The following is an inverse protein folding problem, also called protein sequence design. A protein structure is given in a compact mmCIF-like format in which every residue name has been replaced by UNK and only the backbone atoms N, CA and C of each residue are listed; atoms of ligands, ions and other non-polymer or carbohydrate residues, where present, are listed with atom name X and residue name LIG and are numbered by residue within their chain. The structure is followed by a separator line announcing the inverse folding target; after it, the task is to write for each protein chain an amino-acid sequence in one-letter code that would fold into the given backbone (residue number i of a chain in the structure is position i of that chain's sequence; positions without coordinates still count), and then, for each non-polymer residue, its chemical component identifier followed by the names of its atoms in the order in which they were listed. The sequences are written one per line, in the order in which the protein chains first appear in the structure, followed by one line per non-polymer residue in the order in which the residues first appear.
data_IF_846979345900
#
_entry.id   IF_846979345900
#
_cell.length_a   1.000
_cell.length_b   1.000
_cell.length_c   1.000
_cell.angle_alpha   90.00
_cell.angle_beta   90.00
_cell.angle_gamma   90.00
#
_symmetry.space_group_name_H-M   'P 1'
#
loop_
_entity.id
_entity.type
_entity.pdbx_description
1 polymer ?
#
# COMPACT_ATOMS: atom_id res chain seq x y z
N UNK A 1 -15.06 -31.83 3.64
CA UNK A 1 -15.19 -30.33 4.80
C UNK A 1 -15.40 -29.69 3.51
N UNK A 2 -16.49 -28.73 3.92
CA UNK A 2 -16.66 -27.45 2.41
C UNK A 2 -16.27 -26.11 3.75
N UNK A 3 -14.88 -25.64 2.94
CA UNK A 3 -14.69 -24.39 3.66
C UNK A 3 -15.06 -23.16 2.97
N UNK A 4 -16.24 -22.35 3.89
CA UNK A 4 -16.87 -20.95 3.41
C UNK A 4 -15.67 -20.42 3.44
N UNK A 5 -15.24 -19.96 1.83
CA UNK A 5 -14.29 -19.08 1.25
C UNK A 5 -15.19 -17.96 0.76
N UNK A 6 -15.11 -16.87 1.86
CA UNK A 6 -15.09 -15.65 1.73
C UNK A 6 -14.64 -14.59 1.10
N UNK A 7 -14.92 -13.83 -0.04
CA UNK A 7 -13.98 -13.21 -0.29
C UNK A 7 -13.93 -11.42 0.21
N UNK A 8 -13.09 -11.24 0.73
CA UNK A 8 -13.03 -9.78 1.47
C UNK A 8 -12.24 -8.71 1.24
N UNK A 9 -12.70 -7.20 0.78
CA UNK A 9 -12.14 -6.40 -0.06
C UNK A 9 -11.76 -5.26 1.47
N UNK A 10 -10.68 -5.08 1.65
CA UNK A 10 -10.33 -3.50 2.00
C UNK A 10 -9.40 -2.65 1.47
N UNK A 11 -9.86 -1.60 1.53
CA UNK A 11 -8.81 -0.47 1.00
C UNK A 11 -8.27 0.61 2.11
N UNK A 12 -6.98 0.65 1.68
CA UNK A 12 -6.02 1.35 2.42
C UNK A 12 -5.57 2.62 2.35
N UNK A 13 -5.24 3.65 2.58
CA UNK A 13 -5.22 4.83 1.75
C UNK A 13 -4.40 5.21 2.68
N UNK A 14 -3.05 5.60 1.88
CA UNK A 14 -1.89 6.41 2.44
C UNK A 14 -1.13 7.63 1.59
N UNK A 15 -1.36 8.47 2.54
CA UNK A 15 -1.15 9.76 2.27
C UNK A 15 0.48 10.97 2.76
N UNK A 16 1.36 10.73 2.16
CA UNK A 16 2.25 11.51 3.06
C UNK A 16 1.89 13.10 3.55
N UNK A 17 1.60 13.33 4.90
CA UNK A 17 1.54 14.69 5.83
C UNK A 17 2.24 15.29 6.16
N UNK A 18 3.69 15.40 5.46
CA UNK A 18 4.83 15.88 5.93
C UNK A 18 5.06 16.87 5.28
N UNK A 19 6.12 17.91 5.59
CA UNK A 19 6.70 19.39 4.95
C UNK A 19 7.40 18.82 3.79
N UNK A 20 8.00 17.90 3.56
CA UNK A 20 8.38 16.97 2.50
C UNK A 20 7.75 16.35 1.59
N UNK A 21 7.15 16.59 0.82
CA UNK A 21 6.26 16.12 -0.26
C UNK A 21 7.71 15.52 -1.06
N UNK A 22 7.45 14.11 -0.84
CA UNK A 22 8.24 13.20 -1.73
C UNK A 22 7.37 12.20 -2.64
N UNK A 23 7.76 12.04 -3.84
CA UNK A 23 7.00 11.24 -5.00
C UNK A 23 6.93 9.71 -4.55
N UNK A 24 6.45 8.88 -4.39
CA UNK A 24 6.41 7.45 -4.16
C UNK A 24 7.33 6.77 -5.31
N UNK A 25 8.22 6.41 -5.06
CA UNK A 25 9.29 5.57 -6.47
C UNK A 25 8.92 4.05 -6.09
N UNK A 26 8.67 3.63 -5.25
CA UNK A 26 8.64 1.93 -4.92
C UNK A 26 7.28 1.76 -3.61
N UNK A 27 6.85 1.09 -4.44
CA UNK A 27 5.54 0.51 -3.05
C UNK A 27 6.03 -1.34 -3.25
N UNK A 28 6.51 -1.40 -2.39
CA UNK A 28 6.63 -2.76 -1.90
C UNK A 28 5.30 -3.61 -1.33
N UNK A 29 4.42 -4.77 -1.18
CA UNK A 29 3.53 -5.27 -0.77
C UNK A 29 4.05 -6.56 -0.33
N UNK A 30 4.13 -7.12 1.02
CA UNK A 30 5.22 -8.41 1.09
C UNK A 30 3.43 -8.86 2.04
N UNK A 31 2.97 -10.10 1.96
CA UNK A 31 2.22 -11.39 2.36
C UNK A 31 2.93 -11.36 3.69
N UNK A 32 2.79 -11.36 4.78
CA UNK A 32 3.38 -12.44 5.67
C UNK A 32 2.37 -13.34 6.44
N UNK A 33 1.23 -14.14 5.71
CA UNK A 33 0.44 -14.52 6.17
C UNK A 33 1.50 -15.96 6.69
N UNK A 34 1.35 -16.50 7.33
CA UNK A 34 1.68 -18.42 7.90
C UNK A 34 0.95 -19.16 6.50
N UNK A 35 0.19 -19.12 6.26
CA UNK A 35 -0.96 -19.94 5.64
C UNK A 35 -1.01 -19.94 3.77
N UNK A 36 -0.53 -20.64 3.09
CA UNK A 36 -0.94 -20.21 1.41
C UNK A 36 -2.32 -19.86 1.35
N UNK A 37 -2.21 -18.03 0.93
CA UNK A 37 -3.17 -17.64 0.76
C UNK A 37 -2.30 -16.56 -0.67
N UNK A 38 -3.56 -16.19 -1.39
CA UNK A 38 -3.68 -15.07 -2.63
C UNK A 38 -4.51 -14.08 -2.11
N UNK A 39 -3.34 -13.08 -2.01
CA UNK A 39 -3.50 -11.83 -1.57
C UNK A 39 -3.04 -11.34 -2.58
N UNK A 40 -3.91 -10.16 -3.66
CA UNK A 40 -3.94 -9.54 -4.48
C UNK A 40 -4.21 -8.07 -4.14
N UNK A 41 -2.59 -7.24 -3.85
CA UNK A 41 -3.44 -5.91 -3.92
C UNK A 41 -2.89 -4.97 -5.14
N UNK A 42 -4.17 -3.81 -5.54
CA UNK A 42 -4.27 -3.26 -6.10
C UNK A 42 -4.33 -2.07 -6.29
N UNK A 43 -3.40 -0.78 -6.95
CA UNK A 43 -3.31 0.27 -6.89
C UNK A 43 -4.89 0.82 -7.53
N UNK A 44 -5.79 1.25 -6.95
CA UNK A 44 -6.55 2.13 -7.25
C UNK A 44 -6.30 3.41 -7.94
N UNK A 45 -5.68 4.12 -6.81
CA UNK A 45 -5.18 5.98 -7.89
C UNK A 45 -4.25 5.99 -7.12
N UNK A 46 -3.43 7.31 -7.23
CA UNK A 46 -1.98 7.67 -6.56
C UNK A 46 -0.86 6.69 -6.99
N UNK A 47 -0.70 6.42 -6.56
CA UNK A 47 0.79 5.59 -6.35
C UNK A 47 2.36 5.93 -7.12
N UNK A 48 3.13 5.50 -8.06
CA UNK A 48 4.15 5.82 -8.18
C UNK A 48 4.24 7.12 -8.69
N UNK A 49 5.07 8.27 -8.48
CA UNK A 49 4.68 9.61 -8.63
C UNK A 49 3.99 10.30 -8.30
N UNK A 50 3.23 10.30 -7.31
CA UNK A 50 2.46 10.59 -6.79
C UNK A 50 2.67 10.81 -5.30
N UNK A 51 2.16 11.59 -4.55
CA UNK A 51 2.71 11.25 -3.09
C UNK A 51 1.58 10.93 -2.05
N UNK A 52 0.76 10.08 -2.49
CA UNK A 52 -0.30 9.09 -1.75
C UNK A 52 -0.47 7.92 -3.07
N UNK A 53 -1.23 7.04 -2.00
CA UNK A 53 -1.59 5.99 -3.14
C UNK A 53 -2.49 5.40 -2.34
N UNK A 54 -3.62 4.84 -2.90
CA UNK A 54 -5.14 3.82 -2.49
C UNK A 54 -4.76 2.67 -2.77
N UNK A 55 -4.46 1.81 -1.78
CA UNK A 55 -4.69 0.22 -2.19
C UNK A 55 -5.73 -0.37 -1.73
N UNK A 56 -6.43 -1.39 -2.69
CA UNK A 56 -7.08 -2.66 -2.21
C UNK A 56 -6.70 -3.83 -2.53
N UNK A 57 -6.66 -4.63 -1.16
CA UNK A 57 -6.33 -5.97 -1.01
C UNK A 57 -7.73 -6.67 -1.22
N UNK A 58 -7.10 -7.89 -1.70
CA UNK A 58 -7.99 -9.47 -2.48
C UNK A 58 -7.75 -10.25 -1.91
N UNK A 59 -8.19 -10.37 -1.18
CA UNK A 59 -7.81 -12.34 -0.79
C UNK A 59 -8.93 -13.24 -0.37
N UNK A 60 -8.79 -14.14 -0.53
CA UNK A 60 -9.31 -15.72 -0.03
C UNK A 60 -8.59 -16.03 1.32
N UNK A 61 -9.89 -15.70 2.49
CA UNK A 61 -10.10 -15.97 3.60
C UNK A 61 -10.71 -17.21 4.29
N UNK A 62 -10.14 -18.06 4.63
CA UNK A 62 -10.85 -18.91 6.33
C UNK A 62 -11.26 -17.76 7.38
N UNK A 63 -12.58 -17.53 7.52
CA UNK A 63 -13.23 -16.31 8.30
C UNK A 63 -12.40 -16.36 9.81
N UNK A 64 -12.04 -17.30 10.19
CA UNK A 64 -11.55 -16.81 11.65
C UNK A 64 -9.30 -16.65 11.71
N UNK A 65 -8.71 -16.60 10.42
CA UNK A 65 -7.06 -16.16 10.59
C UNK A 65 -7.04 -14.59 9.67
N UNK A 66 -6.52 -13.83 10.45
CA UNK A 66 -6.29 -12.47 10.05
C UNK A 66 -4.99 -12.49 9.25
N UNK A 67 -4.81 -11.58 7.91
CA UNK A 67 -4.48 -11.53 6.98
C UNK A 67 -3.44 -10.25 7.40
N UNK A 68 -2.70 -10.72 7.28
CA UNK A 68 -1.00 -9.92 7.66
C UNK A 68 0.07 -9.37 6.29
N UNK A 69 -0.38 -7.93 6.06
CA UNK A 69 0.48 -7.38 5.01
C UNK A 69 0.89 -6.15 5.42
N UNK A 70 2.58 -6.22 5.07
CA UNK A 70 3.30 -5.43 5.32
C UNK A 70 3.87 -4.44 3.77
N UNK A 71 3.28 -3.05 3.96
CA UNK A 71 2.98 -2.09 2.55
C UNK A 71 4.50 -1.00 3.41
N UNK A 72 5.42 -1.23 2.28
CA UNK A 72 6.53 -0.15 2.37
C UNK A 72 6.38 0.53 0.82
N UNK A 73 6.14 1.94 1.53
CA UNK A 73 6.17 3.04 0.73
C UNK A 73 7.54 4.25 0.43
N UNK A 74 8.45 3.92 -0.19
CA UNK A 74 9.77 4.52 -0.86
C UNK A 74 9.25 5.98 -1.40
N UNK A 75 10.25 7.18 -1.09
CA UNK A 75 9.59 8.05 -2.00
C UNK A 75 10.91 9.00 -1.91
N UNK A 76 11.39 9.69 -2.95
CA UNK A 76 12.47 10.36 -2.80
C UNK A 76 11.78 11.89 -3.14
N UNK A 77 12.58 13.04 -2.25
CA UNK A 77 12.14 14.47 -2.37
C UNK A 77 11.74 15.16 -3.69
N UNK A 78 10.88 15.63 -4.15
CA UNK A 78 10.71 15.83 -5.39
C UNK A 78 11.44 17.23 -5.30
N UNK A 79 11.87 17.31 -6.17
CA UNK A 79 13.00 18.42 -6.74
C UNK A 79 12.06 19.71 -6.92
N UNK A 80 10.62 20.27 -6.75
CA UNK A 80 10.55 21.11 -6.29
C UNK A 80 11.01 21.98 -4.85
N UNK A 81 10.68 20.55 -3.95
CA UNK A 81 11.21 21.42 -2.47
C UNK A 81 12.86 22.14 -2.14
N UNK A 82 13.82 21.93 -3.24
CA UNK A 82 14.70 21.96 -3.38
C UNK A 82 15.31 23.44 -4.44
N UNK A 83 13.73 24.44 -3.85
CA UNK A 83 14.46 25.63 -4.70
C UNK A 83 14.28 26.34 -3.07
N UNK A 84 15.45 26.57 -2.18
CA UNK A 84 15.38 27.71 -1.55
C UNK A 84 16.15 28.62 -2.16
N UNK A 85 15.19 29.29 -2.28
CA UNK A 85 15.89 31.26 -2.57
C UNK A 85 16.68 31.49 -1.13
N UNK A 86 18.36 31.42 -1.61
CA UNK A 86 19.01 32.31 -0.68
C UNK A 86 19.24 33.24 -1.17
N UNK A 87 18.81 33.82 -0.37
CA UNK A 87 18.63 35.80 -0.19
C UNK A 87 19.85 35.95 0.60
#
# INVERSE_FOLDING_TARGET
MSYNISETFRTVEITQKDKLISNINLILVLDESQVERVVVATILTGGIGCNYTILQFTGIQPEESPVIVTVLIYGLPSRQASKIHLS
#
